data_IF_170121497850
#
_entry.id   IF_170121497850
#
_cell.length_a   1.000
_cell.length_b   1.000
_cell.length_c   1.000
_cell.angle_alpha   90.00
_cell.angle_beta   90.00
_cell.angle_gamma   90.00
#
_symmetry.space_group_name_H-M   'P 1'
#
loop_
_entity.id
_entity.type
_entity.pdbx_description
1 polymer ?
#
# COMPACT_ATOMS: atom_id res chain seq x y z
N UNK A 1 -4.62 -2.53 -11.73
CA UNK A 1 -4.52 -2.14 -10.17
C UNK A 1 -3.37 -0.66 -9.53
N UNK A 2 -3.13 -0.21 -10.88
CA UNK A 2 -1.97 0.98 -11.82
C UNK A 2 -3.12 1.82 -12.26
N UNK A 3 -3.13 3.54 -12.02
CA UNK A 3 -3.92 4.24 -12.93
C UNK A 3 -2.63 4.88 -13.18
N UNK A 4 -1.65 5.39 -14.48
CA UNK A 4 -1.80 6.74 -14.61
C UNK A 4 -3.16 7.42 -15.09
N UNK A 5 -3.26 8.86 -14.53
CA UNK A 5 -4.43 8.98 -15.04
C UNK A 5 -5.06 9.38 -16.24
N UNK A 6 -5.07 8.40 -17.56
CA UNK A 6 -5.31 8.30 -18.34
C UNK A 6 -6.63 7.03 -18.76
N UNK A 7 -6.81 6.75 -17.65
CA UNK A 7 -8.17 5.44 -17.45
C UNK A 7 -9.55 6.28 -17.13
N UNK A 8 -10.71 5.40 -17.70
CA UNK A 8 -11.95 6.32 -18.00
C UNK A 8 -12.30 5.71 -16.07
N UNK A 9 -12.01 5.74 -15.18
CA UNK A 9 -13.02 5.01 -14.30
C UNK A 9 -13.33 6.32 -13.27
N UNK A 10 -14.19 6.38 -12.91
CA UNK A 10 -14.78 7.09 -11.89
C UNK A 10 -14.06 6.97 -10.58
N UNK A 11 -13.53 7.70 -9.89
CA UNK A 11 -13.12 7.62 -8.76
C UNK A 11 -13.53 8.05 -7.77
N UNK A 12 -13.74 7.92 -6.36
CA UNK A 12 -14.27 8.53 -5.63
C UNK A 12 -14.23 9.50 -5.01
N UNK A 13 -14.86 11.00 -4.10
CA UNK A 13 -14.31 12.20 -4.40
C UNK A 13 -13.51 12.07 -2.91
N UNK A 14 -12.38 12.52 -2.94
CA UNK A 14 -11.11 12.41 -2.29
C UNK A 14 -10.01 11.94 -2.36
N UNK A 15 -8.88 11.82 -1.27
CA UNK A 15 -7.74 10.84 -1.52
C UNK A 15 -8.11 9.88 0.13
N UNK A 16 -6.86 8.79 0.05
CA UNK A 16 -6.76 8.22 1.56
C UNK A 16 -6.55 9.17 2.65
N UNK A 17 -6.14 10.09 2.77
CA UNK A 17 -5.97 11.02 3.47
C UNK A 17 -7.24 11.72 4.08
N UNK A 18 -8.10 11.99 3.03
CA UNK A 18 -9.39 12.86 3.49
C UNK A 18 -10.59 11.16 3.96
N UNK A 19 -10.29 10.25 3.65
CA UNK A 19 -11.07 9.07 4.04
C UNK A 19 -10.64 8.68 5.68
N UNK A 20 -9.67 8.80 5.80
CA UNK A 20 -8.84 8.48 6.97
C UNK A 20 -9.37 9.88 8.43
N UNK A 21 -9.06 10.76 7.67
CA UNK A 21 -9.25 12.12 8.71
C UNK A 21 -11.09 11.94 9.15
N UNK A 22 -11.74 11.26 8.10
CA UNK A 22 -13.10 11.50 8.27
C UNK A 22 -13.66 10.29 9.13
N UNK A 23 -13.19 9.06 8.66
CA UNK A 23 -13.76 7.79 9.63
C UNK A 23 -12.92 7.68 10.95
N UNK A 24 -11.83 8.93 11.42
CA UNK A 24 -11.09 8.60 11.99
C UNK A 24 -10.45 6.93 12.76
N UNK A 25 -10.75 6.17 12.65
CA UNK A 25 -10.38 4.81 12.16
C UNK A 25 -10.71 3.56 11.25
N UNK A 26 -9.59 2.79 10.74
CA UNK A 26 -10.06 1.97 9.65
C UNK A 26 -10.03 0.54 10.48
N UNK A 27 -11.57 0.17 10.24
CA UNK A 27 -11.45 -1.31 11.13
C UNK A 27 -10.19 -2.56 10.75
N UNK A 28 -9.51 -3.71 11.16
CA UNK A 28 -8.25 -4.39 11.01
C UNK A 28 -9.02 -4.87 9.29
N UNK A 29 -10.14 -5.37 8.61
CA UNK A 29 -9.96 -5.62 7.81
C UNK A 29 -9.91 -5.07 6.72
N UNK A 30 -10.33 -3.93 7.10
CA UNK A 30 -10.32 -2.79 5.49
C UNK A 30 -8.85 -2.03 6.08
N UNK A 31 -8.15 -2.33 6.78
CA UNK A 31 -6.82 -1.75 7.00
C UNK A 31 -5.63 -2.81 6.47
N UNK A 32 -6.13 -4.32 6.73
CA UNK A 32 -5.39 -5.06 6.08
C UNK A 32 -5.55 -5.12 4.26
N UNK A 33 -6.74 -5.11 3.84
CA UNK A 33 -7.42 -5.01 2.39
C UNK A 33 -6.36 -3.95 1.69
N UNK A 34 -6.68 -2.49 2.57
CA UNK A 34 -5.78 -1.53 2.26
C UNK A 34 -3.91 -1.64 1.47
N UNK A 35 -3.61 -2.34 2.92
CA UNK A 35 -2.02 -3.28 2.87
C UNK A 35 -1.97 -3.76 1.12
N UNK A 36 -2.78 -4.81 1.59
CA UNK A 36 -2.78 -5.78 0.05
C UNK A 36 -2.68 -4.60 -1.17
N UNK A 37 -3.64 -4.14 -1.09
CA UNK A 37 -3.80 -3.38 -2.33
C UNK A 37 -2.41 -2.19 -2.57
N UNK A 38 -1.93 -1.77 -1.53
CA UNK A 38 -0.53 -1.42 -1.60
C UNK A 38 0.84 -1.99 -2.59
N UNK A 39 0.66 -3.20 -1.65
CA UNK A 39 1.89 -4.23 -2.54
C UNK A 39 1.00 -4.82 -3.54
N UNK A 40 0.50 -4.99 -4.26
CA UNK A 40 -0.44 -5.44 -5.48
C UNK A 40 0.20 -4.32 -6.41
N UNK A 41 -0.19 -2.87 -6.07
CA UNK A 41 0.20 -1.52 -6.93
C UNK A 41 1.71 -1.41 -6.57
N UNK A 42 2.66 -1.59 -6.09
CA UNK A 42 4.14 -1.47 -5.35
C UNK A 42 4.40 -2.06 -6.68
N UNK A 43 4.15 -3.83 -6.59
CA UNK A 43 4.82 -4.93 -7.58
C UNK A 43 4.83 -4.86 -8.68
N UNK A 44 3.56 -4.01 -8.98
CA UNK A 44 3.14 -3.73 -10.80
C UNK A 44 4.06 -2.61 -11.33
N UNK A 45 4.27 -1.32 -10.09
CA UNK A 45 5.43 -0.27 -10.70
C UNK A 45 6.48 -1.12 -10.82
N UNK A 46 7.31 -1.72 -9.77
CA UNK A 46 8.47 -2.49 -9.74
C UNK A 46 8.54 -3.31 -10.69
N UNK A 47 7.68 -4.23 -11.37
CA UNK A 47 7.44 -5.09 -12.44
C UNK A 47 7.60 -4.61 -14.46
N UNK A 48 7.07 -2.50 -14.08
CA UNK A 48 7.37 -1.61 -14.95
C UNK A 48 8.61 -1.09 -14.81
N UNK A 49 9.46 -1.48 -13.95
CA UNK A 49 10.75 -1.06 -14.01
C UNK A 49 10.75 0.62 -12.90
N UNK A 50 9.29 1.02 -12.79
CA UNK A 50 9.09 2.00 -12.26
C UNK A 50 9.74 2.45 -10.73
N UNK A 51 10.21 3.48 -9.79
CA UNK A 51 9.96 3.49 -8.92
C UNK A 51 9.11 4.50 -7.94
N UNK A 52 8.22 4.29 -7.16
CA UNK A 52 7.41 5.39 -6.75
C UNK A 52 7.98 6.83 -6.21
N UNK A 53 8.85 6.57 -5.03
CA UNK A 53 9.56 7.46 -4.08
C UNK A 53 9.09 8.23 -3.51
N UNK A 54 7.97 8.65 -3.43
CA UNK A 54 6.58 9.35 -2.45
C UNK A 54 5.44 8.63 -2.05
N UNK A 55 5.38 7.48 -0.76
CA UNK A 55 4.42 6.98 -0.62
C UNK A 55 3.96 7.50 0.63
N UNK A 56 2.65 8.14 0.21
CA UNK A 56 2.09 8.82 1.54
C UNK A 56 0.45 9.11 1.26
N UNK A 57 0.02 8.87 1.91
CA UNK A 57 -1.81 8.86 2.15
C UNK A 57 -2.59 9.82 1.23
N UNK A 58 -1.95 10.74 0.84
CA UNK A 58 -2.53 11.68 -0.36
C UNK A 58 -2.46 10.95 -1.87
N UNK A 59 -1.54 10.03 -2.07
CA UNK A 59 -1.05 9.44 -3.12
C UNK A 59 -2.05 7.85 -3.42
N UNK A 60 -3.26 8.19 -2.85
CA UNK A 60 -3.59 6.93 -2.63
C UNK A 60 -5.40 7.29 -2.60
N UNK A 61 -6.36 6.58 -4.01
CA UNK A 61 -7.20 7.17 -3.65
C UNK A 61 -8.21 5.83 -3.82
N UNK A 62 -9.17 5.68 -3.83
CA UNK A 62 -10.27 4.83 -3.88
C UNK A 62 -11.27 4.73 -5.64
N UNK A 63 -11.24 3.72 -6.02
CA UNK A 63 -12.48 3.88 -7.45
C UNK A 63 -13.66 3.59 -7.28
N UNK A 64 -14.53 3.80 -8.04
CA UNK A 64 -15.75 3.58 -7.69
C UNK A 64 -16.37 2.28 -6.77
N UNK A 65 -15.54 1.51 -7.11
CA UNK A 65 -16.22 -0.01 -6.63
C UNK A 65 -15.16 0.18 -5.42
N UNK A 66 -14.17 0.90 -4.63
CA UNK A 66 -13.77 0.61 -3.33
C UNK A 66 -12.07 0.07 -3.80
N UNK A 67 -12.00 -0.57 -4.77
CA UNK A 67 -10.18 -0.73 -4.78
C UNK A 67 -9.24 0.31 -4.57
N UNK A 68 -8.47 0.01 -3.97
CA UNK A 68 -6.74 0.79 -3.47
C UNK A 68 -6.47 1.43 -4.48
N UNK A 69 -6.37 2.55 -5.11
CA UNK A 69 -5.21 2.62 -6.19
C UNK A 69 -3.91 3.88 -6.09
N UNK A 70 -3.18 3.49 -6.05
CA UNK A 70 -1.85 4.16 -6.44
C UNK A 70 -1.67 5.54 -7.62
N UNK A 71 -1.84 6.44 -7.52
CA UNK A 71 -2.05 8.00 -8.00
C UNK A 71 -0.23 7.99 -8.59
N UNK A 72 -0.43 7.33 -9.66
CA UNK A 72 1.48 7.75 -9.75
C UNK A 72 1.98 9.16 -10.85
N UNK A 73 1.61 10.25 -10.33
CA UNK A 73 2.72 11.53 -11.15
C UNK A 73 3.78 11.46 -11.47
N UNK A 74 3.87 12.16 -12.67
CA UNK A 74 5.64 12.67 -12.48
C UNK A 74 6.49 12.25 -11.59
N UNK A 75 6.77 12.66 -10.88
CA UNK A 75 7.78 12.15 -9.97
C UNK A 75 8.71 10.25 -9.77
N UNK A 76 8.13 9.33 -10.56
CA UNK A 76 8.47 8.35 -11.34
C UNK A 76 9.58 8.25 -11.64
N UNK A 77 10.56 7.78 -10.56
CA UNK A 77 12.11 7.36 -11.68
C UNK A 77 12.60 6.20 -12.45
N UNK A 78 12.37 5.95 -13.40
CA UNK A 78 12.84 4.52 -14.22
C UNK A 78 14.18 4.02 -12.99
N UNK A 79 13.89 2.60 -12.11
CA UNK A 79 15.24 2.22 -11.72
C UNK A 79 16.44 1.93 -12.45
N UNK A 80 17.38 2.35 -11.82
CA UNK A 80 18.40 2.35 -11.87
C UNK A 80 20.28 2.10 -11.09
N UNK A 81 21.12 1.05 -11.30
CA UNK A 81 21.82 1.39 -9.97
C UNK A 81 22.07 2.25 -9.37
N UNK A 82 22.39 3.88 -10.17
CA UNK A 82 22.74 4.67 -9.83
C UNK A 82 21.92 5.21 -8.65
N UNK A 83 20.44 5.25 -8.67
CA UNK A 83 19.52 6.10 -7.82
C UNK A 83 19.25 4.88 -7.12
N UNK A 84 19.26 3.35 -6.94
CA UNK A 84 19.03 2.63 -5.94
C UNK A 84 19.50 2.84 -4.20
N UNK A 85 20.27 4.14 -4.14
CA UNK A 85 20.51 4.17 -2.75
C UNK A 85 19.85 5.94 -2.66
N UNK A 86 19.19 6.04 -3.18
CA UNK A 86 18.73 7.53 -2.69
C UNK A 86 17.47 7.20 -2.21
N UNK A 87 18.01 7.81 -0.94
CA UNK A 87 16.68 8.16 0.66
C UNK A 87 16.42 9.27 0.42
N UNK A 88 15.22 10.05 0.20
CA UNK A 88 14.72 10.91 0.97
C UNK A 88 15.13 11.45 2.32
N UNK A 89 16.14 12.14 2.57
CA UNK A 89 16.86 12.26 3.66
C UNK A 89 15.66 12.98 4.87
N UNK A 90 16.45 12.27 5.65
CA UNK A 90 16.17 13.19 6.76
C UNK A 90 14.78 12.82 7.60
N UNK A 91 14.50 11.39 8.04
CA UNK A 91 13.61 11.00 9.32
C UNK A 91 14.26 10.30 10.63
N UNK A 92 14.04 10.01 11.36
CA UNK A 92 14.76 9.00 12.16
C UNK A 92 13.83 7.75 11.62
N UNK A 93 14.41 6.11 11.67
CA UNK A 93 14.01 5.25 11.44
C UNK A 93 12.66 5.15 12.33
N UNK A 94 11.20 5.55 11.76
CA UNK A 94 9.96 4.75 12.49
C UNK A 94 9.90 3.16 12.43
N UNK A 95 9.97 2.82 13.88
CA UNK A 95 9.47 1.56 13.99
C UNK A 95 8.78 1.67 15.00
N UNK A 96 7.84 0.75 14.95
CA UNK A 96 6.44 0.45 15.53
C UNK A 96 6.76 -0.46 16.65
N UNK A 97 7.08 0.21 17.75
CA UNK A 97 7.19 -1.12 19.07
C UNK A 97 6.10 -1.52 19.82
N UNK A 98 6.50 -2.88 19.90
CA UNK A 98 5.57 -3.69 19.98
C UNK A 98 4.29 -3.14 21.44
N UNK A 99 5.31 -2.07 22.29
CA UNK A 99 4.32 -1.43 23.29
C UNK A 99 3.68 -0.67 22.97
N UNK A 100 3.35 -0.17 21.29
CA UNK A 100 2.36 0.79 21.09
C UNK A 100 1.18 -0.05 20.65
N UNK A 101 1.32 -1.12 20.32
CA UNK A 101 0.23 -1.96 19.70
C UNK A 101 -0.70 -2.67 21.07
N UNK A 102 -2.00 -2.28 20.88
CA UNK A 102 -3.06 -3.40 22.11
C UNK A 102 -2.46 -4.13 22.33
N UNK A 103 -2.91 -5.13 23.00
CA UNK A 103 -2.48 -6.73 23.53
C UNK A 103 -3.90 -7.65 22.75
N UNK A 104 -4.73 -7.07 22.68
CA UNK A 104 -5.54 -7.75 21.94
C UNK A 104 -5.15 -8.00 20.24
N UNK A 105 -4.39 -7.34 20.13
CA UNK A 105 -3.99 -7.27 18.20
C UNK A 105 -2.84 -7.53 18.02
N UNK A 106 -2.86 -8.58 16.86
CA UNK A 106 -2.11 -9.34 16.47
C UNK A 106 -0.93 -8.54 16.14
N UNK A 107 1.15 -8.99 16.52
CA UNK A 107 1.68 -7.99 16.44
C UNK A 107 2.40 -8.62 14.62
N UNK A 108 1.66 -9.37 13.67
CA UNK A 108 1.72 -9.28 12.27
C UNK A 108 2.46 -8.46 11.17
N UNK A 109 0.88 -6.97 11.65
CA UNK A 109 1.21 -5.72 10.80
C UNK A 109 2.05 -5.20 11.06
N UNK A 110 2.52 -4.78 12.46
CA UNK A 110 3.86 -4.42 12.51
C UNK A 110 5.24 -4.92 12.17
N UNK A 111 4.98 -6.48 12.66
CA UNK A 111 6.55 -6.92 12.12
C UNK A 111 6.19 -6.83 10.91
N UNK A 112 5.70 -6.71 10.00
CA UNK A 112 5.47 -6.39 8.25
C UNK A 112 5.63 -5.24 8.18
N UNK A 113 5.40 -4.26 8.73
CA UNK A 113 5.41 -3.12 8.49
C UNK A 113 7.19 -2.61 9.00
N UNK A 114 7.24 -3.17 10.05
CA UNK A 114 8.77 -2.80 10.39
C UNK A 114 9.83 -3.21 9.51
N UNK A 115 9.75 -4.71 8.88
CA UNK A 115 10.20 -5.40 7.93
C UNK A 115 10.41 -4.68 7.03
N UNK A 116 9.39 -3.75 6.37
CA UNK A 116 9.24 -3.12 5.36
C UNK A 116 9.66 -1.08 5.38
N UNK A 117 10.22 -0.44 6.34
CA UNK A 117 10.18 0.51 6.63
C UNK A 117 11.53 0.27 7.03
N UNK A 118 12.35 -0.12 5.95
CA UNK A 118 14.07 0.03 6.51
C UNK A 118 14.43 1.16 6.14
N UNK A 119 15.12 1.73 6.39
CA UNK A 119 16.24 2.83 5.75
C UNK A 119 17.27 2.84 4.78
N UNK A 120 18.10 1.45 5.33
CA UNK A 120 18.86 1.20 4.02
C UNK A 120 17.79 0.55 2.83
N UNK A 121 17.63 0.47 1.71
CA UNK A 121 16.96 -0.07 0.87
C UNK A 121 17.20 -1.94 0.18
N UNK A 122 18.73 -2.28 0.58
CA UNK A 122 19.03 -3.16 0.78
C UNK A 122 18.73 -4.21 1.77
N UNK A 123 18.27 -3.42 2.73
CA UNK A 123 17.70 -4.67 4.01
C UNK A 123 16.15 -4.48 4.21
N UNK A 124 15.49 -3.69 3.49
CA UNK A 124 14.06 -3.96 3.42
C UNK A 124 13.69 -5.00 2.46
N UNK A 125 12.60 -5.55 3.60
CA UNK A 125 12.31 -6.95 3.05
C UNK A 125 11.26 -6.69 1.83
N UNK A 126 11.44 -7.54 0.88
CA UNK A 126 11.74 -7.92 -0.36
C UNK A 126 12.51 -7.37 -1.50
N UNK A 127 13.40 -6.87 -1.11
CA UNK A 127 14.85 -6.21 -2.22
C UNK A 127 14.97 -7.06 -2.56
N UNK A 128 15.60 -8.45 -2.49
CA UNK A 128 16.15 -9.53 -2.59
C UNK A 128 15.14 -10.59 -3.53
N UNK A 129 13.96 -10.45 -2.88
CA UNK A 129 13.27 -11.83 -2.33
C UNK A 129 11.99 -11.23 -3.04
N UNK A 130 11.41 -10.60 -3.59
CA UNK A 130 9.53 -9.60 -3.71
C UNK A 130 8.46 -11.07 -3.15
N UNK A 131 9.01 -12.15 -3.98
CA UNK A 131 8.04 -13.54 -3.26
C UNK A 131 8.14 -13.47 -1.65
N UNK A 132 8.97 -13.33 -0.77
CA UNK A 132 9.12 -13.57 0.36
C UNK A 132 7.94 -12.22 1.34
N UNK A 133 7.61 -11.22 0.74
CA UNK A 133 6.40 -10.57 0.88
C UNK A 133 5.24 -11.26 1.14
N UNK A 134 4.66 -11.42 0.42
CA UNK A 134 3.16 -12.69 0.13
C UNK A 134 3.41 -14.00 1.20
N UNK A 135 4.48 -14.37 1.28
CA UNK A 135 4.47 -15.89 2.19
C UNK A 135 4.76 -15.30 4.01
N UNK A 136 4.86 -14.16 4.01
CA UNK A 136 4.67 -13.46 5.23
C UNK A 136 3.62 -13.48 6.00
N UNK A 137 3.76 -14.49 7.25
CA UNK A 137 2.35 -14.85 8.34
C UNK A 137 1.16 -13.99 8.16
N UNK A 138 1.93 -12.73 7.95
CA UNK A 138 0.22 -11.60 7.69
C UNK A 138 -0.11 -11.83 6.68
N UNK A 139 0.27 -12.25 5.46
CA UNK A 139 -0.03 -12.20 3.98
C UNK A 139 -0.10 -13.50 3.92
N UNK A 140 0.13 -15.04 4.21
CA UNK A 140 0.53 -15.70 3.75
C UNK A 140 -1.41 -16.84 3.53
N UNK A 141 -1.88 -17.08 2.47
CA UNK A 141 -2.98 -17.37 2.08
C UNK A 141 -4.12 -16.45 1.38
N UNK A 142 -3.38 -15.16 1.37
CA UNK A 142 -4.11 -14.56 0.76
C UNK A 142 -4.63 -14.75 -0.71
N UNK A 143 -5.33 -14.52 -1.01
CA UNK A 143 -5.83 -14.28 -2.48
C UNK A 143 -5.53 -13.44 -3.44
N UNK A 144 -4.59 -13.30 -4.05
CA UNK A 144 -3.75 -12.35 -4.61
C UNK A 144 -4.36 -12.19 -5.70
N UNK A 145 -4.42 -13.42 -6.65
CA UNK A 145 -4.98 -13.71 -8.07
C UNK A 145 -6.53 -13.06 -7.83
N UNK A 146 -6.91 -13.21 -6.97
CA UNK A 146 -8.66 -12.62 -6.91
C UNK A 146 -8.42 -10.78 -6.82
N UNK A 147 -7.81 -10.52 -5.91
CA UNK A 147 -7.43 -9.20 -5.94
C UNK A 147 -6.62 -8.55 -7.12
N UNK A 148 -6.23 -9.24 -7.66
CA UNK A 148 -5.46 -8.41 -9.05
C UNK A 148 -6.97 -8.44 -9.62
N UNK A 149 -7.19 -9.21 -9.98
CA UNK A 149 -8.53 -9.49 -11.15
C UNK A 149 -10.11 -8.82 -10.06
N UNK A 150 -9.75 -7.93 -8.89
CA UNK A 150 -10.89 -7.36 -8.84
C UNK A 150 -12.22 -8.29 -8.32
N UNK A 151 -11.97 -9.46 -7.96
CA UNK A 151 -12.97 -10.41 -7.70
C UNK A 151 -12.95 -10.59 -6.20
N UNK A 152 -12.48 -9.85 -5.34
CA UNK A 152 -12.86 -9.80 -3.52
C UNK A 152 -13.48 -8.36 -3.80
N UNK A 153 -14.42 -8.37 -2.87
CA UNK A 153 -15.32 -7.46 -2.53
C UNK A 153 -14.24 -6.79 -1.41
N UNK A 154 -14.53 -5.08 -1.91
CA UNK A 154 -13.57 -4.75 -0.73
C UNK A 154 -14.46 -4.22 -0.04
N UNK A 155 -13.70 -4.34 0.96
CA UNK A 155 -14.46 -3.86 2.84
C UNK A 155 -15.09 -2.34 2.75
N UNK A 156 -14.61 -1.43 2.31
CA UNK A 156 -14.62 0.18 2.17
C UNK A 156 -14.79 0.59 1.22
N UNK A 157 -16.52 0.06 1.72
CA UNK A 157 -17.47 0.62 0.21
C UNK A 157 -18.36 2.15 1.09
N UNK A 158 -18.08 3.09 0.21
CA UNK A 158 -18.45 4.65 0.72
C UNK A 158 -19.97 3.96 -0.02
N UNK A 159 -20.90 4.18 0.58
CA UNK A 159 -22.61 3.84 0.03
C UNK A 159 -22.47 5.01 -0.98
N UNK A 160 -22.52 4.70 -2.34
CA UNK A 160 -22.79 5.40 -3.39
C UNK A 160 -24.49 4.87 -3.78
N UNK A 161 -25.07 6.21 -2.99
CA UNK A 161 -26.51 6.26 -3.19
C UNK A 161 -26.93 5.21 -2.44
N UNK A 162 -27.99 5.39 -1.36
CA UNK A 162 -29.12 4.84 -0.48
C UNK A 162 -30.32 5.58 -1.35
N UNK A 163 -30.71 4.84 -2.97
CA UNK A 163 -32.28 5.01 -3.04
C UNK A 163 -32.88 4.67 -2.65
#
# INVERSE_FOLDING_TARGET
MITAFQDKRRFMPGDFRFHFEKNQKFSEKESKFFSEGIIIALEYLHYQGDIHRDLKSENFMFDSEGYFILKVFTITSIWSPNNSSDTSGTAKQVQIKRSEIPVSWSLEPADLENQLIQRKPSQRFGSNNPEAIKNHPRLRGFEWNKLFHKELQPPYIHLSSSN
#
